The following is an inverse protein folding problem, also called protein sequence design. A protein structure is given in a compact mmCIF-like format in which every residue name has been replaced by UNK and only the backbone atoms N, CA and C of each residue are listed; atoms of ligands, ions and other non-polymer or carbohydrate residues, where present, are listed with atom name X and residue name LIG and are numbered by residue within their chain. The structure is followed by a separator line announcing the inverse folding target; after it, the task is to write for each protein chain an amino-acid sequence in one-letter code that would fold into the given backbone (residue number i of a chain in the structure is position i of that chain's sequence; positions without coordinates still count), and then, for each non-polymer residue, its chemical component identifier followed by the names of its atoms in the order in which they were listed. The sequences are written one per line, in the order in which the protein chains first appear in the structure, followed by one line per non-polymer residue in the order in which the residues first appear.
data_IF_721422970656
#
_entry.id   IF_721422970656
#
_cell.length_a   1.000
_cell.length_b   1.000
_cell.length_c   1.000
_cell.angle_alpha   90.00
_cell.angle_beta   90.00
_cell.angle_gamma   90.00
#
_symmetry.space_group_name_H-M   'P 1'
#
loop_
_entity.id
_entity.type
_entity.pdbx_description
1 polymer ?
#
# COMPACT_ATOMS: atom_id res chain seq x y z
N UNK A 1 33.06 -2.14 12.47
CA UNK A 1 32.29 -2.48 11.99
C UNK A 1 32.22 -2.63 10.26
N UNK A 2 32.13 -3.94 9.84
CA UNK A 2 32.34 -4.27 8.87
C UNK A 2 31.28 -3.54 7.40
N UNK A 3 32.23 -3.43 6.80
CA UNK A 3 31.78 -2.42 5.56
C UNK A 3 30.48 -3.29 4.71
N UNK A 4 30.79 -4.01 4.76
CA UNK A 4 29.88 -5.48 3.89
C UNK A 4 28.80 -5.17 4.73
N UNK A 5 28.14 -5.11 6.02
CA UNK A 5 27.25 -5.46 6.91
C UNK A 5 26.58 -3.98 6.89
N UNK A 6 27.33 -2.86 7.09
CA UNK A 6 26.65 -1.17 6.86
C UNK A 6 25.85 -1.59 5.22
N UNK A 7 26.73 -2.00 3.97
CA UNK A 7 26.06 -1.93 2.89
C UNK A 7 24.83 -2.73 2.66
N UNK A 8 24.64 -4.34 3.04
CA UNK A 8 23.89 -5.03 3.43
C UNK A 8 22.54 -4.48 3.91
N UNK A 9 22.90 -3.22 5.02
CA UNK A 9 21.93 -2.74 5.80
C UNK A 9 21.60 -1.79 5.05
N UNK A 10 22.07 -1.09 4.45
CA UNK A 10 21.76 0.07 3.39
C UNK A 10 21.12 -0.14 2.38
N UNK A 11 21.24 -1.07 1.48
CA UNK A 11 20.96 -1.94 0.34
C UNK A 11 19.13 -2.19 1.01
N UNK A 12 18.92 -3.22 2.05
CA UNK A 12 17.88 -3.74 2.86
C UNK A 12 16.92 -2.47 2.70
N UNK A 13 17.39 -1.46 3.27
CA UNK A 13 16.43 0.30 4.23
C UNK A 13 16.32 0.26 3.04
N UNK A 14 16.73 0.66 1.79
CA UNK A 14 16.19 1.44 0.67
C UNK A 14 15.43 0.48 -0.53
N UNK A 15 15.50 -0.72 0.33
CA UNK A 15 14.75 -1.61 -1.04
C UNK A 15 13.08 -1.40 -0.16
N UNK A 16 13.34 -1.46 1.14
CA UNK A 16 11.94 -1.30 1.97
C UNK A 16 11.25 0.27 2.16
N UNK A 17 12.71 0.99 1.80
CA UNK A 17 11.81 2.70 1.49
C UNK A 17 11.12 2.66 0.25
N UNK A 18 11.82 2.01 -0.46
CA UNK A 18 10.97 1.77 -2.23
C UNK A 18 9.28 1.31 -2.08
N UNK A 19 9.25 0.86 -1.25
CA UNK A 19 8.07 -0.49 -0.64
C UNK A 19 7.11 0.92 0.03
N UNK A 20 7.73 1.50 0.52
CA UNK A 20 6.86 2.77 1.97
C UNK A 20 6.35 3.71 0.87
N UNK A 21 7.63 4.09 -0.32
CA UNK A 21 7.27 4.90 -1.05
C UNK A 21 5.50 4.76 -2.00
N UNK A 22 5.20 3.61 -2.50
CA UNK A 22 4.02 2.93 -2.53
C UNK A 22 2.89 3.92 -2.35
N UNK A 23 3.06 3.77 -0.90
CA UNK A 23 1.70 4.48 0.23
C UNK A 23 1.85 5.81 -0.17
N UNK A 24 2.48 6.70 0.21
CA UNK A 24 3.31 7.53 0.15
C UNK A 24 2.68 8.30 -1.86
N UNK A 25 2.86 7.64 -2.66
CA UNK A 25 2.35 7.91 -3.78
C UNK A 25 0.79 7.92 -4.04
N UNK A 26 0.27 6.80 -3.07
CA UNK A 26 -1.06 6.50 -2.55
C UNK A 26 -1.48 7.44 -2.17
N UNK A 27 -1.18 8.60 -1.10
CA UNK A 27 -1.49 9.36 -0.53
C UNK A 27 -1.25 10.45 -1.39
N UNK A 28 -0.15 10.84 -1.97
CA UNK A 28 -0.05 12.36 -3.22
C UNK A 28 -1.20 11.58 -4.52
N UNK A 29 -2.01 10.89 -4.74
CA UNK A 29 -2.59 10.47 -5.92
C UNK A 29 -3.73 10.94 -4.82
N UNK A 30 -4.32 10.64 -3.98
CA UNK A 30 -5.66 11.23 -3.00
C UNK A 30 -5.57 12.89 -3.22
N UNK A 31 -4.84 13.49 -2.74
CA UNK A 31 -4.49 14.55 -2.60
C UNK A 31 -4.30 15.29 -3.61
N UNK A 32 -4.06 15.29 -4.45
CA UNK A 32 -4.01 15.79 -5.79
C UNK A 32 -5.63 15.80 -6.41
N UNK A 33 -6.49 15.03 -6.21
CA UNK A 33 -7.51 14.83 -7.11
C UNK A 33 -8.64 15.11 -5.80
N UNK A 34 -8.28 15.40 -4.39
CA UNK A 34 -9.87 15.53 -3.68
C UNK A 34 -9.30 16.94 -2.72
N UNK A 35 -7.87 17.76 -2.69
CA UNK A 35 -7.27 18.45 -2.17
C UNK A 35 -7.43 18.22 -0.88
N UNK A 36 -7.54 17.30 -0.32
CA UNK A 36 -7.04 16.28 1.23
C UNK A 36 -6.24 15.24 1.10
N UNK A 37 -5.40 14.96 2.40
CA UNK A 37 -4.75 14.03 2.59
C UNK A 37 -5.57 12.88 2.92
N UNK A 38 -5.94 11.56 2.76
CA UNK A 38 -6.40 10.82 3.55
C UNK A 38 -5.46 10.15 4.59
N UNK A 39 -5.49 10.41 5.87
CA UNK A 39 -4.47 10.05 6.72
C UNK A 39 -4.88 8.49 6.79
N UNK A 40 -5.95 7.73 6.47
CA UNK A 40 -6.13 5.98 6.91
C UNK A 40 -5.65 5.20 5.59
N UNK A 41 -4.82 6.24 4.77
CA UNK A 41 -4.13 5.49 3.85
C UNK A 41 -3.48 4.04 4.07
N UNK A 42 -2.67 4.43 5.38
CA UNK A 42 -2.14 3.23 5.92
C UNK A 42 -2.73 1.91 6.87
N UNK A 43 -3.91 2.20 7.06
CA UNK A 43 -4.57 0.88 7.79
C UNK A 43 -5.54 0.56 6.44
N UNK A 44 -5.89 1.18 5.30
CA UNK A 44 -6.04 1.11 3.84
C UNK A 44 -5.50 -0.10 3.35
N UNK A 45 -4.05 0.15 3.42
CA UNK A 45 -2.87 -1.00 2.91
C UNK A 45 -3.24 -1.69 3.59
N UNK A 46 -2.81 -1.88 5.13
CA UNK A 46 -2.97 -3.22 6.22
C UNK A 46 -4.08 -4.20 5.63
N UNK A 47 -5.41 -3.44 5.55
CA UNK A 47 -6.32 -4.15 4.97
C UNK A 47 -6.27 -4.92 3.98
N UNK A 48 -5.79 -4.38 2.61
CA UNK A 48 -5.97 -4.97 1.79
C UNK A 48 -4.76 -5.75 1.43
N UNK A 49 -3.85 -6.05 2.66
CA UNK A 49 -2.87 -6.98 2.73
C UNK A 49 -3.68 -8.10 3.60
N UNK A 50 -4.69 -8.15 4.36
CA UNK A 50 -5.06 -8.85 4.87
C UNK A 50 -6.68 -9.79 4.24
N UNK A 51 -6.32 -8.83 3.43
CA UNK A 51 -7.85 -9.23 1.92
C UNK A 51 -7.05 -10.06 1.56
N UNK A 52 -6.07 -9.64 0.79
CA UNK A 52 -5.46 -10.82 0.17
C UNK A 52 -5.35 -11.79 0.52
N UNK A 53 -4.90 -11.85 1.82
CA UNK A 53 -4.51 -13.40 2.85
C UNK A 53 -5.66 -14.28 3.26
N UNK A 54 -6.71 -13.64 3.42
CA UNK A 54 -8.14 -14.12 3.45
C UNK A 54 -8.29 -15.04 2.17
N UNK A 55 -8.01 -14.02 1.24
CA UNK A 55 -8.84 -14.59 -0.09
C UNK A 55 -7.69 -15.97 -1.11
N UNK A 56 -6.70 -15.96 -0.24
CA UNK A 56 -5.39 -16.71 -0.69
C UNK A 56 -5.45 -18.13 -0.02
N UNK A 57 -5.65 -18.18 1.73
CA UNK A 57 -5.79 -19.20 2.87
C UNK A 57 -7.13 -19.75 2.78
N UNK A 58 -8.01 -18.23 2.46
CA UNK A 58 -9.59 -19.20 2.72
C UNK A 58 -10.21 -19.69 1.26
N UNK A 59 -9.87 -19.53 0.29
CA UNK A 59 -10.38 -20.03 -0.78
C UNK A 59 -9.17 -21.24 -1.58
N UNK A 60 -7.84 -20.77 -1.24
CA UNK A 60 -6.61 -21.59 -1.66
C UNK A 60 -6.18 -21.00 -3.15
N UNK A 61 -6.84 -20.14 -3.30
CA UNK A 61 -6.10 -19.51 -4.44
C UNK A 61 -5.38 -19.21 -4.70
N UNK A 62 -3.91 -19.35 -5.96
CA UNK A 62 -2.81 -19.01 -6.32
C UNK A 62 -2.58 -17.32 -6.14
N UNK A 63 -1.47 -16.90 -5.88
CA UNK A 63 -1.52 -15.72 -5.46
C UNK A 63 -2.00 -14.34 -6.45
N UNK A 64 -1.67 -14.86 -7.96
CA UNK A 64 -1.73 -14.30 -9.14
C UNK A 64 -2.85 -14.13 -9.44
N UNK A 65 -4.21 -14.71 -8.58
CA UNK A 65 -5.77 -14.56 -8.48
C UNK A 65 -5.82 -13.69 -7.10
N UNK A 66 -5.02 -14.19 -6.11
CA UNK A 66 -5.92 -13.53 -4.85
C UNK A 66 -5.51 -11.62 -4.81
N UNK A 67 -4.53 -11.49 -5.74
CA UNK A 67 -4.03 -9.91 -5.80
C UNK A 67 -5.26 -9.25 -6.62
N UNK A 68 -5.41 -9.37 -7.79
CA UNK A 68 -6.39 -8.71 -8.79
C UNK A 68 -8.25 -9.19 -8.04
N UNK A 69 -8.02 -9.95 -7.11
CA UNK A 69 -9.61 -10.26 -6.49
C UNK A 69 -9.51 -9.16 -5.13
N UNK A 70 -8.73 -9.30 -4.39
CA UNK A 70 -8.69 -8.26 -3.19
C UNK A 70 -8.39 -6.59 -3.95
N UNK A 71 -7.92 -6.39 -4.97
CA UNK A 71 -8.23 -5.08 -5.81
C UNK A 71 -9.45 -4.61 -5.96
N UNK A 72 -10.38 -5.80 -6.49
CA UNK A 72 -11.52 -5.52 -6.51
C UNK A 72 -12.28 -4.93 -5.47
N UNK A 73 -12.07 -5.66 -4.38
CA UNK A 73 -13.02 -6.29 -3.14
C UNK A 73 -12.41 -4.91 -2.17
N UNK A 74 -11.63 -4.37 -2.41
CA UNK A 74 -10.80 -3.39 -1.60
C UNK A 74 -11.13 -1.64 -2.82
N UNK A 75 -11.44 -2.16 -3.98
CA UNK A 75 -12.38 -1.04 -4.55
C UNK A 75 -14.07 -0.73 -4.42
N UNK A 76 -14.41 -1.56 -3.86
CA UNK A 76 -15.72 -1.56 -3.25
C UNK A 76 -15.65 -0.88 -1.89
N UNK A 77 -14.73 -1.56 -1.14
CA UNK A 77 -14.57 -1.22 0.76
C UNK A 77 -14.22 0.52 0.44
N UNK A 78 -13.25 1.00 -0.78
CA UNK A 78 -13.04 2.48 -0.87
C UNK A 78 -14.32 3.28 -1.29
N UNK A 79 -15.05 2.81 -2.45
CA UNK A 79 -15.85 3.61 -2.63
C UNK A 79 -17.54 3.76 -1.42
N UNK A 80 -17.36 2.71 -0.68
CA UNK A 80 -18.21 2.57 0.51
C UNK A 80 -17.64 3.78 1.34
N UNK A 81 -16.33 3.95 2.15
CA UNK A 81 -15.71 4.59 2.86
C UNK A 81 -15.85 6.21 1.83
N UNK A 82 -15.77 5.85 0.95
CA UNK A 82 -16.00 7.81 0.19
C UNK A 82 -17.63 7.95 0.45
N UNK A 83 -18.29 7.02 -0.65
CA UNK A 83 -19.91 7.48 0.23
C UNK A 83 -20.66 7.72 1.27
N UNK A 84 -19.77 6.61 2.28
CA UNK A 84 -20.61 6.75 3.66
C UNK A 84 -20.05 7.85 4.59
N UNK A 85 -18.72 8.22 4.24
CA UNK A 85 -17.61 9.30 5.53
C UNK A 85 -17.16 10.12 4.70
N UNK A 86 -16.71 10.08 3.44
CA UNK A 86 -16.35 11.72 2.95
C UNK A 86 -17.03 12.32 2.36
N UNK A 87 -17.91 12.14 1.37
CA UNK A 87 -19.24 12.31 0.41
C UNK A 87 -19.73 13.23 1.48
N UNK A 88 -20.31 13.15 2.92
CA UNK A 88 -21.22 13.77 3.89
C UNK A 88 -20.64 14.91 3.95
N UNK A 89 -18.91 14.82 4.24
CA UNK A 89 -17.98 16.06 4.69
C UNK A 89 -17.39 16.96 3.21
N UNK A 90 -18.34 16.32 2.11
CA UNK A 90 -17.49 17.44 1.36
C UNK A 90 -18.21 18.73 1.32
N UNK A 91 -17.22 19.99 1.27
CA UNK A 91 -17.50 21.48 1.33
C UNK A 91 -17.36 21.83 3.01
N UNK A 92 -17.09 20.72 3.87
CA UNK A 92 -16.59 21.17 5.28
C UNK A 92 -15.48 21.57 5.32
N UNK A 93 -15.00 22.44 6.62
CA UNK A 93 -13.52 22.61 7.06
C UNK A 93 -12.13 21.54 6.91
N UNK A 94 -10.77 21.82 6.13
CA UNK A 94 -10.40 20.72 5.90
C UNK A 94 -9.89 19.95 7.53
N UNK A 95 -9.84 20.63 8.22
CA UNK A 95 -9.62 19.99 9.83
C UNK A 95 -10.59 18.74 9.98
N UNK A 96 -12.11 19.55 9.96
CA UNK A 96 -12.93 18.08 9.98
C UNK A 96 -13.09 16.70 9.09
N UNK A 97 -12.37 16.99 7.66
CA UNK A 97 -11.82 15.71 6.94
C UNK A 97 -10.78 15.16 7.49
N UNK A 98 -9.94 15.93 7.91
CA UNK A 98 -8.88 15.12 9.04
C UNK A 98 -8.70 14.31 9.63
N UNK A 99 -10.11 14.95 10.71
CA UNK A 99 -10.28 14.17 11.79
C UNK A 99 -11.01 12.89 11.62
N UNK A 100 -11.87 13.24 10.19
CA UNK A 100 -12.38 11.83 9.82
C UNK A 100 -11.72 10.85 9.21
N UNK A 101 -10.30 10.80 8.87
CA UNK A 101 -9.80 10.37 7.96
C UNK A 101 -8.82 9.46 9.28
N UNK A 102 -8.38 10.41 10.12
CA UNK A 102 -7.40 10.02 11.88
C UNK A 102 -8.88 8.69 12.23
N UNK A 103 -10.21 9.51 12.58
CA UNK A 103 -10.78 8.25 12.79
C UNK A 103 -11.01 7.09 12.42
N UNK A 104 -11.01 7.07 10.80
CA UNK A 104 -11.32 6.04 9.82
C UNK A 104 -10.06 4.93 9.92
N UNK A 105 -9.16 5.99 10.24
CA UNK A 105 -7.31 4.86 10.32
C UNK A 105 -7.33 3.98 11.76
N UNK A 106 -8.03 4.62 12.57
CA UNK A 106 -8.30 3.85 13.83
C UNK A 106 -9.54 2.73 13.79
N UNK A 107 -10.94 3.45 13.21
CA UNK A 107 -11.55 2.09 12.66
C UNK A 107 -11.31 0.59 12.04
N UNK A 108 -10.19 0.87 11.31
CA UNK A 108 -9.57 0.09 10.07
C UNK A 108 -8.93 -0.78 11.11
N UNK A 109 -8.13 0.12 11.60
CA UNK A 109 -7.04 -1.30 12.59
C UNK A 109 -7.53 -1.71 12.92
N UNK A 110 -8.84 -1.38 14.53
CA UNK A 110 -9.36 -2.16 15.13
C UNK A 110 -10.34 -3.25 14.05
N UNK A 111 -10.71 -2.73 13.48
CA UNK A 111 -11.77 -4.17 12.50
C UNK A 111 -11.16 -4.84 12.11
N UNK A 112 -9.58 -4.69 11.83
CA UNK A 112 -8.78 -5.49 10.62
C UNK A 112 -8.15 -6.53 12.38
N UNK A 113 -7.95 -6.38 13.66
CA UNK A 113 -7.28 -6.61 14.19
C UNK A 113 -8.43 -7.76 14.95
N UNK A 114 -9.92 -6.71 15.16
CA UNK A 114 -11.20 -7.93 15.67
C UNK A 114 -10.85 -9.23 14.84
N UNK A 115 -11.14 -9.26 13.49
CA UNK A 115 -11.71 -10.76 12.70
C UNK A 115 -10.12 -11.15 12.48
N UNK A 116 -9.07 -10.89 12.22
CA UNK A 116 -7.88 -11.63 11.92
C UNK A 116 -6.89 -11.63 13.44
N UNK A 117 -7.20 -10.97 14.47
CA UNK A 117 -5.95 -11.27 15.33
C UNK A 117 -4.90 -10.08 15.09
N UNK A 118 -4.40 -9.96 16.44
CA UNK A 118 -3.39 -8.75 16.41
C UNK A 118 -1.60 -9.68 16.15
N UNK A 119 -2.14 -10.84 15.76
CA UNK A 119 -0.50 -11.58 16.32
C UNK A 119 -0.17 -11.22 14.46
N UNK A 120 1.08 -11.01 14.18
CA UNK A 120 1.80 -11.05 12.69
C UNK A 120 1.09 -12.41 12.60
N UNK A 121 1.03 -12.43 10.76
CA UNK A 121 0.86 -13.73 9.52
C UNK A 121 2.20 -13.48 8.62
N UNK A 122 2.49 -14.41 8.93
CA UNK A 122 3.64 -14.61 7.65
C UNK A 122 2.43 -15.15 6.58
N UNK A 123 3.27 -13.97 5.44
CA UNK A 123 2.09 -14.37 4.19
C UNK A 123 3.47 -15.25 3.18
N UNK A 124 3.45 -16.33 3.41
CA UNK A 124 3.97 -16.76 1.77
C UNK A 124 3.38 -16.42 0.77
N UNK A 125 4.07 -15.50 0.19
CA UNK A 125 3.54 -14.89 -1.45
C UNK A 125 4.05 -16.13 -2.46
N UNK A 126 4.50 -17.06 -2.22
CA UNK A 126 4.84 -17.91 -3.03
C UNK A 126 6.81 -17.50 -3.67
N UNK A 127 6.97 -17.10 -3.00
CA UNK A 127 8.44 -16.56 -3.62
C UNK A 127 9.24 -17.04 -2.47
N UNK A 128 10.04 -18.17 -2.72
CA UNK A 128 11.23 -19.01 -1.78
C UNK A 128 11.86 -17.51 -0.79
N UNK A 129 11.95 -17.76 0.39
CA UNK A 129 12.10 -17.20 1.59
C UNK A 129 13.57 -17.08 1.65
N UNK A 130 14.50 -18.16 0.56
CA UNK A 130 15.98 -18.44 0.18
C UNK A 130 16.43 -16.61 0.18
N UNK A 131 17.42 -16.27 0.95
CA UNK A 131 18.09 -14.64 0.67
C UNK A 131 18.75 -15.23 -0.26
N UNK A 132 18.65 -14.25 -1.30
CA UNK A 132 19.68 -13.86 -2.80
C UNK A 132 21.05 -13.53 -2.18
N UNK A 133 22.08 -14.52 -2.68
CA UNK A 133 23.39 -14.42 -2.65
C UNK A 133 24.05 -13.39 -3.20
N UNK A 134 24.26 -12.00 -3.24
CA UNK A 134 24.93 -11.06 -4.63
C UNK A 134 26.23 -10.78 -3.30
N UNK A 135 27.20 -11.89 -3.76
CA UNK A 135 28.69 -11.90 -3.40
C UNK A 135 28.62 -11.83 -1.45
N UNK A 136 28.64 -11.26 -1.65
CA UNK A 136 29.24 -11.32 0.45
C UNK A 136 27.67 -10.74 1.06
N UNK A 137 26.64 -10.29 -0.19
CA UNK A 137 25.45 -9.50 0.49
C UNK A 137 24.25 -10.30 0.71
N UNK A 138 23.82 -10.30 1.53
CA UNK A 138 22.56 -10.97 2.30
C UNK A 138 21.39 -10.18 1.52
N UNK A 139 20.17 -10.17 0.55
CA UNK A 139 19.25 -9.49 0.25
C UNK A 139 18.17 -10.50 0.42
N UNK A 140 17.33 -9.72 0.59
CA UNK A 140 16.20 -10.51 1.11
C UNK A 140 15.11 -10.45 -0.04
N UNK A 141 14.90 -11.49 -1.07
CA UNK A 141 14.29 -11.56 -2.31
C UNK A 141 12.76 -11.15 -2.27
N UNK A 142 12.06 -11.37 -0.82
CA UNK A 142 10.85 -10.38 -1.19
C UNK A 142 10.56 -8.96 -1.28
N UNK A 143 12.02 -8.52 -0.61
CA UNK A 143 12.29 -6.72 -0.79
C UNK A 143 12.82 -6.81 -2.39
N UNK A 144 13.03 -7.37 -2.65
CA UNK A 144 14.08 -6.83 -4.14
C UNK A 144 12.81 -6.85 -4.88
N UNK A 145 12.08 -8.13 -5.30
CA UNK A 145 10.32 -7.94 -5.64
C UNK A 145 9.46 -6.88 -5.55
N UNK A 146 9.53 -6.77 -4.44
CA UNK A 146 9.22 -5.45 -3.57
C UNK A 146 8.94 -4.41 -4.59
N UNK A 147 10.84 -4.29 -4.19
CA UNK A 147 10.70 -2.69 -4.77
C UNK A 147 10.68 -2.77 -6.22
N UNK A 148 11.24 -3.81 -6.94
CA UNK A 148 11.08 -3.66 -8.69
C UNK A 148 9.44 -3.43 -9.01
N UNK A 149 8.32 -4.11 -8.29
CA UNK A 149 7.35 -3.83 -8.65
C UNK A 149 6.65 -2.43 -8.06
N UNK A 150 7.22 -1.72 -7.10
CA UNK A 150 7.37 -0.60 -6.99
C UNK A 150 7.94 0.23 -8.04
N UNK A 151 9.02 0.37 -8.61
CA UNK A 151 9.40 0.98 -9.20
C UNK A 151 8.63 1.01 -10.86
N UNK A 152 8.30 -0.08 -11.24
CA UNK A 152 7.05 -0.16 -12.11
C UNK A 152 6.26 0.49 -12.13
N UNK A 153 5.57 0.75 -11.16
CA UNK A 153 4.56 1.54 -10.28
C UNK A 153 4.74 2.91 -10.73
N UNK A 154 5.70 3.02 -10.01
CA UNK A 154 6.19 4.66 -9.96
C UNK A 154 6.50 4.77 -11.66
N UNK A 155 7.17 4.00 -12.81
CA UNK A 155 7.26 4.92 -13.85
C UNK A 155 5.86 4.96 -14.78
N UNK A 156 4.97 4.02 -14.31
CA UNK A 156 3.60 3.90 -14.66
C UNK A 156 2.79 5.19 -14.65
N UNK A 157 2.63 5.56 -13.17
CA UNK A 157 2.15 6.47 -12.99
C UNK A 157 3.05 8.02 -13.62
N UNK A 158 4.05 8.14 -13.52
CA UNK A 158 4.79 8.95 -13.85
C UNK A 158 4.80 9.63 -15.60
N UNK A 159 4.63 8.17 -16.21
CA UNK A 159 4.39 8.33 -17.89
C UNK A 159 2.84 9.07 -18.14
N UNK A 160 1.71 8.19 -16.82
CA UNK A 160 0.50 8.19 -16.70
C UNK A 160 0.59 9.98 -16.13
N UNK A 161 1.14 10.40 -15.89
CA UNK A 161 0.72 12.19 -15.27
C UNK A 161 1.17 12.99 -16.11
N UNK A 162 2.49 12.28 -17.44
CA UNK A 162 2.84 13.19 -18.13
C UNK A 162 2.11 13.59 -19.39
N UNK A 163 0.66 12.48 -19.56
CA UNK A 163 0.20 12.68 -21.04
C UNK A 163 -1.27 13.41 -20.43
N UNK A 164 -1.47 13.89 -21.61
CA UNK A 164 -2.56 14.54 -21.56
C UNK A 164 -3.71 14.83 -20.57
N UNK A 165 -4.15 13.82 -20.33
CA UNK A 165 -5.27 13.54 -19.24
C UNK A 165 -5.09 13.54 -17.69
N UNK A 166 -3.66 13.45 -17.74
CA UNK A 166 -2.90 13.50 -16.53
C UNK A 166 -2.72 15.08 -15.93
N UNK A 167 -2.36 15.48 -17.10
CA UNK A 167 -2.33 17.30 -16.85
C UNK A 167 -3.57 18.21 -16.71
N UNK A 168 -4.60 17.19 -17.34
CA UNK A 168 -6.23 17.79 -16.66
C UNK A 168 -6.43 17.74 -14.85
N UNK A 169 -6.01 16.73 -14.62
CA UNK A 169 -5.93 16.15 -13.39
C UNK A 169 -4.52 17.31 -12.32
N UNK A 170 -3.84 17.97 -13.29
CA UNK A 170 -3.05 19.10 -12.35
C UNK A 170 -3.93 20.79 -12.30
N UNK A 171 -4.85 20.69 -13.11
CA UNK A 171 -5.18 22.08 -13.39
C UNK A 171 -7.14 22.10 -12.19
N UNK A 172 -7.00 21.20 -11.74
CA UNK A 172 -8.48 21.16 -10.96
C UNK A 172 -7.84 21.17 -9.65
#
# INVERSE_FOLDING_TARGET
MDFSLFSELAINGALSGLMYSLVALGIVLIYKSSSVPNLAQGAMTMLGAYVVLAIANGIGLPMWTAIPLAMGTMFFVGMGIERVALRRLAGRPIIMILMMTLGLDIFIRATTMAIWGSSSRPMSIGISDEPLFLGPLLLNRSYVVGAVVAAALFAIFFFFFRTRRGIVLRAI
#
